data_IF_773818441445
#
_entry.id   IF_773818441445
#
_cell.length_a   1.000
_cell.length_b   1.000
_cell.length_c   1.000
_cell.angle_alpha   90.00
_cell.angle_beta   90.00
_cell.angle_gamma   90.00
#
_symmetry.space_group_name_H-M   'P 1'
#
loop_
_entity.id
_entity.type
_entity.pdbx_description
1 polymer ?
#
# COMPACT_ATOMS: atom_id res chain seq x y z
N UNK A 1 -11.26 6.00 32.99
CA UNK A 1 -10.04 4.56 32.96
C UNK A 1 -10.29 4.05 31.27
N UNK A 2 -8.54 5.08 30.75
CA UNK A 2 -8.29 4.62 29.37
C UNK A 2 -7.30 3.23 29.55
N UNK A 3 -8.62 2.29 28.39
CA UNK A 3 -7.81 0.80 27.90
C UNK A 3 -6.10 1.17 27.50
N UNK A 4 -5.20 1.08 28.62
CA UNK A 4 -3.65 1.13 28.02
C UNK A 4 -3.12 -0.42 27.65
N UNK A 5 -3.76 -0.90 27.14
CA UNK A 5 -3.77 -2.47 26.84
C UNK A 5 -4.53 -2.49 25.62
N UNK A 6 -4.83 -1.71 24.11
CA UNK A 6 -5.10 -1.64 23.04
C UNK A 6 -3.64 -2.15 22.17
N UNK A 7 -2.73 -2.24 21.58
CA UNK A 7 -2.15 -2.58 21.08
C UNK A 7 -2.17 -1.51 20.22
N UNK A 8 -0.90 -1.22 19.75
CA UNK A 8 -1.13 -0.21 18.10
C UNK A 8 -1.14 -0.99 16.94
N UNK A 9 -2.38 -0.19 16.40
CA UNK A 9 -3.32 -1.06 15.20
C UNK A 9 -3.36 0.55 13.73
N UNK A 10 -2.71 -0.59 12.96
CA UNK A 10 -2.60 0.54 11.21
C UNK A 10 -3.02 -0.16 10.76
N UNK A 11 -3.63 0.51 9.78
CA UNK A 11 -4.41 0.03 8.74
C UNK A 11 -3.65 0.29 7.09
N UNK A 12 -3.29 -0.82 6.24
CA UNK A 12 -2.50 -0.82 4.73
C UNK A 12 -3.52 -1.24 3.72
N UNK A 13 -4.05 0.59 3.00
CA UNK A 13 -5.15 -0.06 2.15
C UNK A 13 -4.03 0.44 0.86
N UNK A 14 -4.12 -0.76 -0.07
CA UNK A 14 -4.11 -0.76 -1.65
C UNK A 14 -4.77 -0.09 -2.55
N UNK A 15 -4.61 1.23 -3.49
CA UNK A 15 -5.31 2.26 -4.19
C UNK A 15 -5.29 1.59 -5.38
N UNK A 16 -5.17 0.27 -6.06
CA UNK A 16 -4.79 -0.08 -7.18
C UNK A 16 -4.42 0.71 -8.37
N UNK A 17 -4.44 0.59 -9.47
CA UNK A 17 -3.54 0.86 -10.77
C UNK A 17 -3.66 2.23 -10.99
N UNK A 18 -4.39 3.24 -10.15
CA UNK A 18 -4.23 4.95 -10.50
C UNK A 18 -5.32 5.18 -11.20
N UNK A 19 -6.69 4.57 -11.22
CA UNK A 19 -7.41 4.92 -11.41
C UNK A 19 -8.31 4.93 -10.42
N UNK A 20 -9.08 6.03 -9.63
CA UNK A 20 -9.91 5.95 -8.43
C UNK A 20 -10.96 5.22 -8.51
N UNK A 21 -11.68 5.02 -9.66
CA UNK A 21 -12.69 4.38 -9.78
C UNK A 21 -12.24 3.06 -9.84
N UNK A 22 -10.98 2.28 -9.65
CA UNK A 22 -10.43 1.16 -9.23
C UNK A 22 -10.42 0.69 -7.62
N UNK A 23 -10.90 2.03 -7.31
CA UNK A 23 -10.37 1.53 -4.85
C UNK A 23 -11.53 1.19 -4.74
N UNK A 24 -11.51 -0.40 -4.10
CA UNK A 24 -12.68 -1.03 -3.88
C UNK A 24 -13.47 -0.33 -2.66
N UNK A 25 -14.92 -0.19 -2.58
CA UNK A 25 -15.85 0.00 -1.30
C UNK A 25 -15.22 0.10 -0.20
N UNK A 26 -14.37 -0.99 0.20
CA UNK A 26 -13.68 -0.86 1.17
C UNK A 26 -13.28 0.00 1.09
N UNK A 27 -11.89 -0.04 0.54
CA UNK A 27 -11.12 1.04 0.80
C UNK A 27 -11.17 2.69 1.19
N UNK A 28 -12.52 2.35 -0.19
CA UNK A 28 -12.83 4.20 0.58
C UNK A 28 -13.87 4.29 1.83
N UNK A 29 -14.10 2.98 2.43
CA UNK A 29 -14.93 3.43 4.03
C UNK A 29 -13.58 3.65 4.67
N UNK A 30 -12.48 3.05 4.59
CA UNK A 30 -11.38 3.05 5.23
C UNK A 30 -10.46 4.54 5.19
N UNK A 31 -10.74 4.37 3.92
CA UNK A 31 -9.90 6.06 3.96
C UNK A 31 -11.27 7.37 4.55
N UNK A 32 -12.00 6.86 4.40
CA UNK A 32 -13.06 8.20 4.62
C UNK A 32 -13.28 8.27 6.15
N UNK A 33 -13.09 7.36 6.73
CA UNK A 33 -13.05 6.69 8.28
C UNK A 33 -11.56 7.11 9.01
N UNK A 34 -10.49 7.54 8.20
CA UNK A 34 -9.29 7.83 8.70
C UNK A 34 -8.79 9.01 9.66
N UNK A 35 -8.17 8.85 10.66
CA UNK A 35 -7.74 10.54 11.08
C UNK A 35 -6.31 10.84 10.69
N UNK A 36 -5.63 9.95 9.97
CA UNK A 36 -3.90 10.39 9.54
C UNK A 36 -4.53 9.35 8.04
N UNK A 37 -3.43 9.60 7.13
CA UNK A 37 -3.33 8.87 5.55
C UNK A 37 -2.05 9.40 5.33
N UNK A 38 -0.81 8.33 5.23
CA UNK A 38 0.44 8.31 5.18
C UNK A 38 0.57 7.87 3.70
N UNK A 39 1.29 8.02 2.80
CA UNK A 39 1.76 7.03 1.73
C UNK A 39 3.06 7.99 0.49
N UNK A 40 3.01 7.35 -0.84
CA UNK A 40 4.05 8.15 -1.61
C UNK A 40 3.14 9.37 -2.28
N UNK A 41 3.27 10.30 -2.59
CA UNK A 41 2.41 11.65 -3.06
C UNK A 41 1.46 11.17 -4.18
N UNK A 42 1.95 10.40 -5.21
CA UNK A 42 1.11 10.19 -6.31
C UNK A 42 0.25 9.09 -5.81
N UNK A 43 0.26 8.36 -4.94
CA UNK A 43 -0.71 7.54 -4.25
C UNK A 43 -1.51 8.45 -3.44
N UNK A 44 -1.34 9.34 -2.79
CA UNK A 44 -2.37 9.93 -1.77
C UNK A 44 -2.85 10.80 -3.12
N UNK A 45 -2.27 11.29 -4.02
CA UNK A 45 -3.18 11.89 -4.82
C UNK A 45 -4.49 11.06 -5.61
N UNK A 46 -4.45 9.86 -6.18
CA UNK A 46 -5.36 9.54 -6.49
C UNK A 46 -6.57 9.14 -5.21
N UNK A 47 -6.14 8.98 -4.07
CA UNK A 47 -7.15 8.51 -2.93
C UNK A 47 -7.74 10.26 -2.34
N UNK A 48 -7.37 11.49 -3.17
CA UNK A 48 -7.72 12.81 -2.29
C UNK A 48 -8.58 13.02 -2.09
N UNK A 49 -10.12 12.99 -2.69
CA UNK A 49 -11.68 12.73 -2.46
C UNK A 49 -12.04 11.96 -1.26
N UNK A 50 -11.57 11.20 -1.24
CA UNK A 50 -12.09 10.26 0.32
C UNK A 50 -10.80 10.97 1.57
N UNK A 51 -9.78 11.62 1.44
CA UNK A 51 -8.82 11.90 2.42
C UNK A 51 -9.36 13.04 2.90
N UNK A 52 -10.26 13.93 2.25
CA UNK A 52 -10.34 15.39 2.77
C UNK A 52 -10.78 15.70 4.39
N UNK A 53 -11.17 14.83 5.14
CA UNK A 53 -11.60 15.29 6.80
C UNK A 53 -10.20 14.65 7.55
N UNK A 54 -8.95 13.75 6.29
CA UNK A 54 -7.77 13.33 7.13
C UNK A 54 -6.60 14.40 6.83
N UNK A 55 -5.66 14.35 7.97
CA UNK A 55 -4.58 14.62 8.00
C UNK A 55 -3.82 13.73 6.92
N UNK A 56 -3.20 14.29 5.93
CA UNK A 56 -2.56 13.32 4.79
C UNK A 56 -1.02 14.13 4.47
N UNK A 57 -0.46 13.27 5.20
CA UNK A 57 1.19 13.60 5.70
C UNK A 57 1.87 12.27 4.12
N UNK A 58 2.41 13.02 2.96
CA UNK A 58 3.76 12.25 1.85
C UNK A 58 4.45 12.16 2.24
N UNK A 59 5.00 11.00 1.78
CA UNK A 59 6.18 9.97 2.20
C UNK A 59 7.43 10.54 0.64
N UNK A 60 8.20 10.25 1.11
CA UNK A 60 9.54 9.57 -0.35
C UNK A 60 10.43 8.39 0.55
N UNK A 61 11.27 7.96 -0.82
CA UNK A 61 11.73 6.75 0.07
C UNK A 61 12.92 7.42 1.01
N UNK A 62 13.64 8.52 0.94
CA UNK A 62 14.27 9.40 2.12
C UNK A 62 13.66 9.27 3.47
N UNK A 63 12.11 9.85 3.82
CA UNK A 63 11.79 9.96 5.03
C UNK A 63 11.12 8.75 5.18
N UNK A 64 10.46 8.00 4.35
CA UNK A 64 9.64 6.56 5.12
C UNK A 64 9.49 6.29 6.25
N UNK A 65 10.85 6.17 6.86
CA UNK A 65 11.25 5.78 8.37
C UNK A 65 10.33 6.51 9.46
N UNK A 66 10.19 8.06 9.39
CA UNK A 66 10.24 9.29 9.87
C UNK A 66 8.85 9.45 9.54
N UNK A 67 8.17 9.50 8.48
CA UNK A 67 6.96 9.40 8.30
C UNK A 67 6.22 8.15 9.12
N UNK A 68 6.21 6.75 8.61
CA UNK A 68 5.70 5.84 9.29
C UNK A 68 6.11 6.20 11.06
N UNK A 69 7.40 6.52 11.59
CA UNK A 69 6.96 6.29 12.78
C UNK A 69 6.29 7.51 13.60
N UNK A 70 5.88 8.87 12.71
CA UNK A 70 5.27 9.52 13.28
C UNK A 70 3.48 8.91 13.13
N UNK A 71 3.44 8.23 12.08
CA UNK A 71 1.82 7.36 12.06
C UNK A 71 1.98 6.59 12.94
N UNK A 72 3.00 5.80 13.47
CA UNK A 72 2.71 5.16 14.82
C UNK A 72 2.53 5.53 16.10
N UNK A 73 2.94 7.02 16.33
CA UNK A 73 2.40 7.82 17.47
C UNK A 73 1.37 8.25 17.18
N UNK A 74 0.67 8.92 15.98
CA UNK A 74 -0.42 8.94 16.50
C UNK A 74 -1.87 7.59 16.75
N UNK A 75 -0.89 6.50 16.11
CA UNK A 75 -1.81 5.37 16.02
C UNK A 75 -1.71 5.02 17.81
N UNK A 76 -0.75 5.17 18.33
CA UNK A 76 -0.76 5.25 20.19
C UNK A 76 -1.49 6.28 21.18
N UNK A 77 -2.24 7.18 20.17
CA UNK A 77 -2.97 8.25 20.62
C UNK A 77 -4.15 7.71 20.27
N UNK A 78 -4.84 6.32 19.99
CA UNK A 78 -5.94 6.32 19.35
C UNK A 78 -6.30 6.55 18.04
N UNK A 79 -5.07 6.91 17.07
CA UNK A 79 -5.97 7.86 15.85
C UNK A 79 -6.22 6.36 15.03
N UNK A 80 -7.20 6.59 13.64
CA UNK A 80 -7.08 5.66 12.75
C UNK A 80 -5.90 5.94 11.44
N UNK A 81 -5.35 5.33 11.50
CA UNK A 81 -3.86 5.46 11.07
C UNK A 81 -3.50 4.91 9.81
N UNK A 82 -4.18 5.09 8.16
CA UNK A 82 -3.86 4.60 6.88
C UNK A 82 -2.86 4.28 6.40
N UNK A 83 -1.85 3.73 5.77
CA UNK A 83 -0.77 3.64 4.89
C UNK A 83 -1.31 3.16 3.79
N UNK A 84 -1.18 3.87 2.27
CA UNK A 84 -1.55 3.81 1.12
C UNK A 84 -0.76 3.02 0.76
N UNK A 85 -0.87 2.13 -0.57
CA UNK A 85 0.42 1.67 -1.20
C UNK A 85 -0.55 1.39 -3.12
N UNK A 86 0.25 1.72 -3.53
CA UNK A 86 0.03 1.61 -5.14
C UNK A 86 -0.62 -0.01 -5.50
N UNK A 87 -1.08 -0.09 -6.34
CA UNK A 87 -1.76 -1.55 -6.94
C UNK A 87 -2.42 -2.34 -6.11
N UNK A 88 -1.99 -3.69 -5.40
CA UNK A 88 -2.16 -4.36 -4.86
C UNK A 88 -1.07 -4.48 -3.94
N UNK A 89 -1.69 -5.29 -2.21
CA UNK A 89 -0.87 -5.68 -1.33
C UNK A 89 0.17 -6.62 -1.78
N UNK A 90 0.30 -7.57 -2.99
CA UNK A 90 0.75 -8.83 -2.91
C UNK A 90 1.79 -8.47 -4.31
N UNK A 91 2.15 -7.41 -4.94
CA UNK A 91 2.47 -6.66 -5.76
C UNK A 91 3.54 -5.88 -5.25
N UNK A 92 4.74 -5.67 -5.13
CA UNK A 92 6.09 -5.00 -4.86
C UNK A 92 5.76 -4.21 -3.08
N UNK A 93 4.48 -4.55 -2.67
CA UNK A 93 4.18 -3.46 -1.47
C UNK A 93 4.97 -4.72 -0.55
N UNK A 94 5.75 -5.34 -0.55
CA UNK A 94 6.36 -6.57 0.51
C UNK A 94 6.92 -5.68 1.72
N UNK A 95 8.33 -4.74 1.21
CA UNK A 95 9.14 -3.82 2.23
C UNK A 95 8.22 -2.81 2.93
N UNK A 96 7.06 -2.08 2.15
CA UNK A 96 6.35 -1.09 2.94
C UNK A 96 5.68 -1.81 4.03
N UNK A 97 5.20 -3.41 3.82
CA UNK A 97 3.98 -4.06 4.23
C UNK A 97 5.04 -4.41 6.04
N UNK A 98 6.46 -4.85 5.08
CA UNK A 98 7.16 -5.56 6.27
C UNK A 98 7.67 -4.02 7.61
N UNK A 99 7.89 -2.53 6.80
CA UNK A 99 7.89 -1.64 7.52
C UNK A 99 6.88 -1.30 8.54
N UNK A 100 5.64 -1.34 8.41
CA UNK A 100 4.63 -1.09 8.79
C UNK A 100 4.30 -2.38 10.20
N UNK A 101 4.49 -3.38 9.75
CA UNK A 101 4.31 -4.61 10.16
C UNK A 101 5.33 -4.67 11.76
N UNK A 102 6.64 -3.80 11.46
CA UNK A 102 7.40 -3.60 12.83
C UNK A 102 7.22 -2.27 13.67
N UNK A 103 5.88 -1.77 13.36
CA UNK A 103 5.13 -0.21 14.24
C UNK A 103 4.23 -0.70 14.54
N UNK A 104 3.49 -1.88 14.49
CA UNK A 104 1.72 -2.11 15.00
C UNK A 104 1.90 -3.44 14.99
N UNK A 105 1.14 -3.99 16.10
CA UNK A 105 1.14 -5.15 16.70
C UNK A 105 -0.22 -5.52 16.18
N UNK A 106 -1.37 -4.89 15.67
CA UNK A 106 -2.15 -5.54 14.24
C UNK A 106 -2.17 -4.36 12.97
N UNK A 107 -1.84 -5.16 12.30
CA UNK A 107 -2.26 -4.95 10.92
C UNK A 107 -3.54 -5.43 9.93
N UNK A 108 -4.52 -4.47 9.63
CA UNK A 108 -5.40 -4.83 9.00
C UNK A 108 -4.72 -4.17 7.34
N UNK A 109 -5.49 -5.50 6.59
CA UNK A 109 -5.14 -4.97 4.82
C UNK A 109 -6.48 -5.01 3.83
N UNK A 110 -6.24 -4.18 3.28
CA UNK A 110 -7.54 -4.02 2.35
C UNK A 110 -6.72 -4.13 1.22
N UNK A 111 -7.00 -5.18 0.42
CA UNK A 111 -6.34 -5.74 -1.21
C UNK A 111 -7.36 -4.70 -2.11
N UNK A 112 -6.46 -4.34 -3.37
CA UNK A 112 -7.26 -3.91 -4.28
C UNK A 112 -6.42 -4.79 -5.54
N UNK A 113 -7.30 -4.15 -6.81
CA UNK A 113 -6.77 -4.62 -8.50
C UNK A 113 -5.35 -4.44 -8.56
N UNK A 114 -4.49 -4.91 -8.65
CA UNK A 114 -3.08 -4.90 -9.12
C UNK A 114 -2.91 -4.51 -10.73
N UNK A 115 -1.98 -3.39 -11.38
CA UNK A 115 -1.62 -3.33 -12.16
C UNK A 115 -1.29 -4.10 -13.15
N UNK A 116 -0.93 -5.70 -13.57
CA UNK A 116 -1.06 -6.93 -13.05
C UNK A 116 -2.39 -7.35 -14.24
N UNK A 117 -3.11 -7.50 -13.34
CA UNK A 117 -4.33 -7.45 -13.13
C UNK A 117 -5.29 -6.56 -14.77
N UNK A 118 -5.12 -5.88 -14.00
CA UNK A 118 -5.82 -4.58 -14.69
C UNK A 118 -4.72 -4.61 -16.37
N UNK A 119 -3.39 -5.17 -16.16
CA UNK A 119 -2.57 -4.95 -17.65
C UNK A 119 -3.20 -6.66 -18.15
N UNK A 120 -3.44 -7.33 -18.09
CA UNK A 120 -3.82 -8.55 -18.71
C UNK A 120 -5.55 -8.77 -19.16
N UNK A 121 -6.25 -7.98 -18.74
CA UNK A 121 -7.80 -7.52 -18.49
C UNK A 121 -7.70 -6.78 -19.99
N UNK A 122 -6.89 -5.73 -20.03
CA UNK A 122 -6.59 -4.65 -20.86
C UNK A 122 -6.22 -5.60 -22.16
N UNK A 123 -5.11 -6.29 -21.97
CA UNK A 123 -4.89 -7.44 -23.30
C UNK A 123 -5.21 -7.93 -23.74
N UNK A 124 -6.25 -8.47 -22.96
CA UNK A 124 -7.21 -9.89 -23.17
C UNK A 124 -6.38 -11.01 -23.26
N UNK A 125 -4.95 -11.05 -21.88
CA UNK A 125 -4.63 -12.32 -21.30
C UNK A 125 -5.17 -12.99 -20.62
N UNK A 126 -5.29 -14.18 -20.51
CA UNK A 126 -5.67 -14.62 -18.92
C UNK A 126 -4.53 -14.80 -18.21
N UNK A 127 -4.88 -14.24 -16.94
CA UNK A 127 -3.29 -14.07 -15.61
C UNK A 127 -3.18 -15.67 -15.78
N UNK A 128 -3.43 -16.58 -15.23
CA UNK A 128 -3.47 -18.16 -15.21
C UNK A 128 -2.42 -18.31 -16.65
N UNK A 129 -2.53 -17.77 -17.46
CA UNK A 129 -1.82 -17.85 -18.84
C UNK A 129 -0.13 -17.10 -19.05
N UNK A 130 0.03 -16.65 -17.69
CA UNK A 130 1.21 -15.08 -17.54
C UNK A 130 2.43 -15.99 -16.73
N UNK A 131 3.08 -15.07 -17.24
CA UNK A 131 4.44 -15.21 -16.23
C UNK A 131 5.00 -13.80 -15.90
N UNK A 132 5.22 -13.63 -14.18
CA UNK A 132 5.12 -12.22 -14.28
C UNK A 132 6.70 -12.47 -13.67
N UNK A 133 7.38 -11.65 -14.32
CA UNK A 133 9.13 -11.58 -14.09
C UNK A 133 8.99 -9.98 -13.66
N UNK A 134 9.29 -9.83 -12.07
CA UNK A 134 9.89 -8.37 -11.92
C UNK A 134 11.23 -7.93 -11.51
N UNK A 135 11.91 -7.01 -12.30
CA UNK A 135 13.04 -6.27 -12.18
C UNK A 135 13.22 -5.28 -11.02
N UNK A 136 12.37 -5.16 -10.40
CA UNK A 136 12.11 -4.13 -9.33
C UNK A 136 12.63 -4.76 -8.10
N UNK A 137 13.21 -5.70 -8.02
CA UNK A 137 14.32 -6.11 -7.09
C UNK A 137 15.84 -5.54 -7.22
N UNK A 138 16.00 -5.21 -5.56
CA UNK A 138 17.14 -4.11 -5.72
C UNK A 138 18.88 -4.88 -5.41
N UNK A 139 18.57 -6.37 -4.65
CA UNK A 139 19.93 -6.78 -4.77
C UNK A 139 20.21 -7.98 -5.43
N UNK A 140 19.11 -8.78 -6.71
CA UNK A 140 19.09 -9.60 -7.33
C UNK A 140 18.43 -9.39 -9.08
N UNK A 141 18.89 -8.53 -9.32
CA UNK A 141 18.36 -7.85 -10.65
C UNK A 141 18.99 -8.71 -11.87
N UNK A 142 20.37 -8.97 -11.61
CA UNK A 142 20.80 -9.99 -12.35
C UNK A 142 20.39 -11.57 -12.62
N UNK A 143 19.98 -12.27 -11.37
CA UNK A 143 19.07 -13.62 -11.92
C UNK A 143 17.90 -13.09 -12.44
N UNK A 144 16.66 -11.66 -11.72
CA UNK A 144 15.65 -11.64 -12.65
C UNK A 144 15.60 -11.59 -13.87
N UNK A 145 17.14 -11.00 -14.85
CA UNK A 145 17.49 -10.48 -15.78
C UNK A 145 17.59 -12.42 -16.47
N UNK A 146 18.58 -12.95 -15.74
CA UNK A 146 18.57 -14.26 -16.50
C UNK A 146 17.24 -14.57 -16.61
N UNK A 147 16.61 -14.99 -15.29
CA UNK A 147 15.22 -15.35 -16.03
C UNK A 147 14.20 -15.22 -16.89
N UNK A 148 14.24 -13.85 -17.37
CA UNK A 148 13.82 -13.40 -18.39
C UNK A 148 14.16 -13.79 -19.55
N UNK A 149 15.77 -13.78 -19.87
CA UNK A 149 16.41 -14.31 -21.17
C UNK A 149 15.75 -15.80 -21.18
N UNK A 150 15.62 -16.68 -20.05
CA UNK A 150 15.36 -17.36 -20.32
C UNK A 150 14.21 -18.07 -20.85
N UNK A 151 13.12 -17.03 -20.89
CA UNK A 151 11.70 -17.61 -21.45
C UNK A 151 11.72 -16.58 -22.30
N UNK A 152 12.78 -15.88 -23.56
CA UNK A 152 12.75 -15.21 -24.27
C UNK A 152 12.98 -16.18 -25.55
#
# INVERSE_FOLDING_TARGET
>A
MTNDNAGISMTVVAVGPGDPDMLTMKGRKVLQGADLVVGFKTVLDVVSEWTQNSEVKPMAYRDQEDVLEYAQSQARQGKNCVVCCWGDLNVSARELLNRVRRRAEHVSLVPCVSSIQFACARAGIALEDSLFITLHKRDEAGTDLEELVHYL
#
